data_IF_999833419201
#
_entry.id   IF_999833419201
#
_cell.length_a   1.000
_cell.length_b   1.000
_cell.length_c   1.000
_cell.angle_alpha   90.00
_cell.angle_beta   90.00
_cell.angle_gamma   90.00
#
_symmetry.space_group_name_H-M   'P 1'
#
loop_
_entity.id
_entity.type
_entity.pdbx_description
1 polymer ?
#
# COMPACT_ATOMS: atom_id res chain seq x y z
N UNK A 1 -17.55 -10.55 -15.71
CA UNK A 1 -16.95 -9.32 -15.35
C UNK A 1 -16.67 -9.25 -13.62
N UNK A 2 -15.35 -9.46 -13.20
CA UNK A 2 -15.14 -9.69 -11.87
C UNK A 2 -15.40 -8.15 -10.79
N UNK A 3 -15.95 -7.97 -10.12
CA UNK A 3 -16.29 -6.97 -9.79
C UNK A 3 -15.24 -6.53 -9.19
N UNK A 4 -15.27 -4.94 -9.39
CA UNK A 4 -13.72 -4.60 -9.26
C UNK A 4 -13.85 -3.70 -7.95
N UNK A 5 -12.82 -3.84 -6.91
CA UNK A 5 -12.64 -3.79 -5.27
C UNK A 5 -12.22 -2.33 -5.20
N UNK A 6 -11.45 -2.08 -6.26
CA UNK A 6 -10.75 -0.61 -6.24
C UNK A 6 -11.17 0.07 -7.76
N UNK A 7 -11.95 1.31 -7.88
CA UNK A 7 -12.03 1.82 -8.24
C UNK A 7 -11.91 3.03 -8.09
N UNK A 8 -10.69 3.82 -9.37
CA UNK A 8 -10.59 5.08 -9.31
C UNK A 8 -11.25 6.32 -10.18
N UNK A 9 -11.74 6.93 -10.12
CA UNK A 9 -12.58 7.71 -11.55
C UNK A 9 -11.71 9.16 -11.77
N UNK A 10 -10.90 9.99 -12.55
CA UNK A 10 -10.51 10.90 -12.70
C UNK A 10 -9.90 11.49 -11.04
N UNK A 11 -8.66 10.86 -11.08
CA UNK A 11 -8.35 11.28 -9.40
C UNK A 11 -7.06 12.25 -9.73
N UNK A 12 -7.35 14.01 -9.05
CA UNK A 12 -6.35 14.37 -8.55
C UNK A 12 -5.88 14.69 -7.17
N UNK A 13 -4.68 14.48 -7.47
CA UNK A 13 -4.00 15.49 -6.09
C UNK A 13 -2.98 15.96 -6.42
N UNK A 14 -3.23 17.15 -5.53
CA UNK A 14 -2.52 19.01 -5.66
C UNK A 14 -2.23 19.46 -4.54
N UNK A 15 -0.87 19.81 -4.29
CA UNK A 15 -0.65 20.29 -3.03
C UNK A 15 -0.55 21.79 -2.77
N UNK A 16 -0.56 22.66 -2.33
CA UNK A 16 -1.11 24.04 -2.15
C UNK A 16 -2.06 24.45 -1.81
N UNK A 17 -2.26 25.59 -1.17
CA UNK A 17 -3.27 26.35 -0.80
C UNK A 17 -4.17 26.77 -1.87
N UNK A 18 -4.07 27.09 -3.60
CA UNK A 18 -5.13 27.18 -4.01
C UNK A 18 -5.51 26.05 -5.25
N UNK A 19 -5.03 24.77 -4.12
CA UNK A 19 -4.76 23.68 -5.57
C UNK A 19 -6.53 23.42 -6.26
N UNK A 20 -7.26 23.51 -5.32
CA UNK A 20 -8.64 23.10 -6.12
C UNK A 20 -9.26 24.70 -6.82
N UNK A 21 -9.30 25.76 -6.39
CA UNK A 21 -9.16 26.93 -6.99
C UNK A 21 -8.62 26.21 -8.89
N UNK A 22 -7.20 26.41 -8.56
CA UNK A 22 -6.64 26.38 -9.76
C UNK A 22 -7.18 24.80 -10.83
N UNK A 23 -7.11 23.58 -9.84
CA UNK A 23 -7.93 22.78 -10.63
C UNK A 23 -9.27 22.94 -11.53
N UNK A 24 -9.87 23.58 -11.04
CA UNK A 24 -10.96 24.22 -11.31
C UNK A 24 -10.98 24.91 -12.20
N UNK A 25 -10.51 25.69 -12.24
CA UNK A 25 -10.21 26.59 -13.70
C UNK A 25 -9.62 26.38 -14.75
N UNK A 26 -8.67 25.27 -14.75
CA UNK A 26 -8.03 24.72 -15.46
C UNK A 26 -8.81 23.71 -16.07
N UNK A 27 -10.21 23.35 -15.67
CA UNK A 27 -11.27 22.63 -16.00
C UNK A 27 -10.60 21.32 -16.06
N UNK A 28 -9.74 20.52 -15.76
CA UNK A 28 -8.78 19.52 -15.07
C UNK A 28 -7.69 19.21 -16.40
N UNK A 29 -7.59 20.26 -17.00
CA UNK A 29 -6.16 20.10 -18.02
C UNK A 29 -4.99 20.83 -16.99
N UNK A 30 -3.97 20.02 -16.15
CA UNK A 30 -3.50 20.42 -15.35
C UNK A 30 -1.51 20.56 -15.96
N UNK A 31 -1.67 21.50 -16.59
CA UNK A 31 0.11 22.03 -16.37
C UNK A 31 0.60 22.12 -15.39
N UNK A 32 1.54 21.02 -15.57
CA UNK A 32 2.76 20.57 -14.15
C UNK A 32 3.43 21.94 -14.06
N UNK A 33 4.37 22.93 -15.24
CA UNK A 33 4.68 23.94 -14.94
C UNK A 33 3.63 24.95 -14.36
N UNK A 34 2.86 25.65 -14.63
CA UNK A 34 2.08 26.72 -14.19
C UNK A 34 1.46 26.39 -12.74
N UNK A 35 1.25 25.27 -12.40
CA UNK A 35 0.67 24.61 -11.24
C UNK A 35 2.17 25.06 -10.35
N UNK A 36 3.38 25.03 -10.47
CA UNK A 36 4.44 24.94 -10.07
C UNK A 36 4.79 26.40 -9.60
N UNK A 37 4.43 27.73 -10.67
CA UNK A 37 4.67 28.66 -10.57
C UNK A 37 3.74 29.42 -9.92
N UNK A 38 2.95 28.69 -9.85
CA UNK A 38 1.74 29.47 -8.47
C UNK A 38 1.95 28.88 -7.40
N UNK A 39 2.98 27.70 -6.94
CA UNK A 39 3.14 27.27 -5.90
C UNK A 39 2.37 26.04 -5.58
N UNK A 40 1.79 25.29 -6.60
CA UNK A 40 1.07 24.06 -6.37
C UNK A 40 1.71 22.73 -7.02
N UNK A 41 2.15 22.21 -6.10
CA UNK A 41 2.82 20.75 -7.01
C UNK A 41 1.73 19.11 -7.22
N UNK A 42 1.71 19.28 -8.29
CA UNK A 42 1.00 17.85 -8.79
C UNK A 42 1.15 17.12 -8.30
N UNK A 43 0.91 16.08 -7.49
CA UNK A 43 1.04 15.16 -6.97
C UNK A 43 0.04 13.47 -7.83
N UNK A 44 -0.63 14.06 -8.30
CA UNK A 44 -1.32 12.98 -9.23
C UNK A 44 -2.22 13.62 -9.81
N UNK A 45 -2.44 13.31 -11.69
CA UNK A 45 -2.77 13.72 -12.74
C UNK A 45 -4.07 13.23 -13.21
N UNK A 46 -5.30 13.50 -13.13
CA UNK A 46 -6.43 12.55 -13.87
C UNK A 46 -6.07 10.77 -13.61
N UNK A 47 -5.83 10.44 -12.86
CA UNK A 47 -5.63 8.58 -12.47
C UNK A 47 -6.91 8.24 -12.19
N UNK A 48 -7.25 7.03 -13.70
CA UNK A 48 -8.25 6.66 -13.56
C UNK A 48 -7.72 5.01 -14.05
N UNK A 49 -8.37 3.76 -12.87
CA UNK A 49 -8.14 2.52 -13.04
C UNK A 49 -9.26 1.97 -11.98
N UNK A 50 -9.20 0.66 -12.64
CA UNK A 50 -9.97 -0.24 -11.80
C UNK A 50 -8.86 -1.38 -11.58
N UNK A 51 -9.39 -1.93 -10.02
CA UNK A 51 -8.27 -3.36 -9.58
C UNK A 51 -9.60 -4.28 -9.31
N UNK A 52 -9.78 -5.77 -9.94
CA UNK A 52 -10.24 -6.37 -9.41
C UNK A 52 -10.20 -7.51 -8.37
N UNK A 53 -10.41 -7.85 -7.61
CA UNK A 53 -11.01 -8.98 -6.42
C UNK A 53 -9.71 -10.17 -7.06
N UNK A 54 -8.80 -9.94 -6.06
CA UNK A 54 -7.62 -10.84 -6.22
C UNK A 54 -6.67 -10.77 -7.32
N UNK A 55 -7.03 -9.83 -8.12
CA UNK A 55 -6.14 -9.39 -8.67
C UNK A 55 -4.69 -8.52 -7.86
N UNK A 56 -3.56 -8.57 -8.92
CA UNK A 56 -2.27 -8.05 -8.56
C UNK A 56 -2.15 -6.87 -9.16
N UNK A 57 -2.58 -5.36 -9.07
CA UNK A 57 -2.09 -4.42 -10.02
C UNK A 57 -0.29 -3.62 -9.51
N UNK A 58 0.30 -3.52 -10.33
CA UNK A 58 1.57 -3.09 -10.16
C UNK A 58 1.50 -1.49 -10.79
N UNK A 59 1.52 -0.51 -10.27
CA UNK A 59 1.73 0.78 -10.48
C UNK A 59 3.64 1.01 -10.60
N UNK A 60 3.51 1.14 -11.58
CA UNK A 60 5.51 1.43 -11.84
C UNK A 60 5.13 2.95 -12.60
N UNK A 61 6.57 3.66 -12.33
CA UNK A 61 7.20 4.79 -13.08
C UNK A 61 7.92 5.58 -12.08
N UNK A 62 8.86 6.48 -12.80
CA UNK A 62 10.13 7.10 -12.14
C UNK A 62 9.70 7.54 -10.60
N UNK A 63 10.75 7.67 -9.90
CA UNK A 63 11.03 8.78 -8.64
C UNK A 63 10.06 10.30 -8.43
N UNK A 64 9.04 10.40 -7.81
CA UNK A 64 8.30 11.26 -8.18
C UNK A 64 7.00 11.67 -8.79
N UNK A 65 6.88 10.48 -9.36
CA UNK A 65 5.64 10.30 -10.53
C UNK A 65 4.71 10.54 -9.71
N UNK A 66 4.59 10.96 -8.75
CA UNK A 66 3.27 10.60 -7.73
C UNK A 66 2.61 9.04 -7.52
N UNK A 67 3.15 8.03 -7.63
CA UNK A 67 2.80 6.56 -7.26
C UNK A 67 2.72 6.36 -5.51
N UNK A 68 3.45 7.10 -4.58
CA UNK A 68 2.71 6.85 -3.05
C UNK A 68 1.78 7.59 -2.80
N UNK A 69 1.78 9.17 -3.67
CA UNK A 69 0.92 9.75 -2.85
C UNK A 69 -0.59 9.74 -3.78
N UNK A 70 -0.70 8.59 -5.14
CA UNK A 70 -1.68 7.58 -5.46
C UNK A 70 -2.36 6.93 -4.40
N UNK A 71 -1.06 6.16 -3.63
CA UNK A 71 -1.65 5.19 -3.11
C UNK A 71 -2.00 5.89 -2.00
N UNK A 72 -1.99 6.68 -1.13
CA UNK A 72 -2.12 7.20 0.14
C UNK A 72 -3.48 7.78 -0.07
N UNK A 73 -3.50 8.64 -1.46
CA UNK A 73 -4.59 8.84 -1.98
C UNK A 73 -5.99 7.66 -1.79
N UNK A 74 -5.75 6.47 -2.44
CA UNK A 74 -6.41 5.63 -2.14
C UNK A 74 -6.49 4.52 -0.67
N UNK A 75 -5.78 5.10 -0.04
CA UNK A 75 -6.27 4.15 1.50
C UNK A 75 -6.44 5.88 1.97
N UNK A 76 -6.82 6.80 0.92
CA UNK A 76 -7.25 8.02 1.61
C UNK A 76 -6.13 8.61 3.20
N UNK A 77 -5.22 8.32 3.34
CA UNK A 77 -4.24 8.84 4.51
C UNK A 77 -3.76 10.14 3.67
N UNK A 78 -4.35 10.07 2.94
CA UNK A 78 -4.16 11.88 1.90
C UNK A 78 -5.46 11.69 1.57
N UNK A 79 -6.32 13.02 1.54
CA UNK A 79 -7.63 13.14 1.14
C UNK A 79 -6.86 13.81 -1.10
N UNK A 80 -7.66 12.97 -1.66
CA UNK A 80 -7.98 13.81 -3.08
C UNK A 80 -7.82 14.94 -3.16
N UNK A 81 -7.39 15.91 -4.52
CA UNK A 81 -8.35 17.40 -4.31
C UNK A 81 -9.69 16.93 -5.46
N UNK A 82 -9.81 16.09 -6.35
CA UNK A 82 -10.81 16.20 -6.89
C UNK A 82 -11.03 14.93 -7.60
N UNK A 83 -11.82 14.07 -7.95
CA UNK A 83 -11.90 12.67 -8.79
C UNK A 83 -12.66 11.81 -7.64
N UNK A 84 -13.13 10.62 -7.78
CA UNK A 84 -13.77 9.67 -7.19
C UNK A 84 -13.14 8.25 -6.49
N UNK A 85 -12.86 8.01 -5.53
CA UNK A 85 -12.57 6.64 -5.33
C UNK A 85 -13.24 5.48 -4.52
N UNK A 86 -13.97 4.52 -5.24
CA UNK A 86 -14.67 3.47 -5.15
C UNK A 86 -13.68 2.47 -4.04
N UNK A 87 -14.32 2.01 -2.84
CA UNK A 87 -13.60 0.65 -2.12
C UNK A 87 -14.83 -0.23 -2.18
N UNK A 88 -14.75 -1.26 -2.78
CA UNK A 88 -15.71 -2.33 -2.76
C UNK A 88 -17.57 -1.66 -2.54
N UNK A 89 -17.00 -0.94 -3.94
CA UNK A 89 -18.24 0.24 -4.30
C UNK A 89 -18.56 0.70 -3.37
N UNK A 90 -17.39 1.36 -2.55
CA UNK A 90 -18.16 2.53 -1.28
C UNK A 90 -17.63 3.71 -1.57
N UNK A 91 -17.83 4.84 -1.75
CA UNK A 91 -17.37 6.11 -2.31
C UNK A 91 -16.62 6.49 -0.74
N UNK A 92 -15.42 6.33 -1.14
CA UNK A 92 -14.32 6.50 0.30
C UNK A 92 -14.13 8.01 0.24
N UNK A 93 -13.94 8.81 -0.28
CA UNK A 93 -13.85 10.44 -0.25
C UNK A 93 -15.17 10.80 0.53
N UNK A 94 -16.40 10.03 0.97
CA UNK A 94 -17.64 9.99 0.98
C UNK A 94 -17.90 10.27 2.50
N UNK A 95 -17.23 8.78 2.83
CA UNK A 95 -17.06 8.12 4.35
C UNK A 95 -16.71 9.33 5.32
N UNK A 96 -17.18 9.09 6.42
CA UNK A 96 -17.25 9.84 7.70
C UNK A 96 -16.02 9.68 8.24
N UNK A 97 -14.94 9.81 9.78
CA UNK A 97 -14.09 9.34 10.34
C UNK A 97 -13.95 7.79 10.88
N UNK A 98 -15.32 7.64 10.99
CA UNK A 98 -15.57 6.06 12.23
C UNK A 98 -15.48 5.43 10.59
N UNK A 99 -16.17 5.45 10.07
CA UNK A 99 -16.50 4.15 8.90
C UNK A 99 -15.37 4.29 8.14
N UNK A 100 -14.68 5.35 7.58
CA UNK A 100 -12.99 5.34 7.08
C UNK A 100 -11.85 4.38 8.75
N UNK A 101 -12.21 4.62 9.51
CA UNK A 101 -11.66 3.72 10.98
C UNK A 101 -11.92 2.14 10.58
N UNK A 102 -13.15 2.11 10.78
CA UNK A 102 -13.59 0.66 10.43
C UNK A 102 -13.09 -0.17 9.04
N UNK A 103 -12.87 1.08 7.80
CA UNK A 103 -13.14 0.40 6.60
C UNK A 103 -11.34 -0.48 6.54
N UNK A 104 -10.87 0.88 6.96
CA UNK A 104 -8.92 0.56 6.87
C UNK A 104 -8.82 -0.56 7.99
N UNK A 105 -9.32 -0.63 9.52
CA UNK A 105 -8.70 -1.49 9.84
C UNK A 105 -9.23 -2.76 10.17
N UNK A 106 -10.48 -3.13 9.04
CA UNK A 106 -11.01 -4.62 8.32
C UNK A 106 -10.69 -5.07 7.45
N UNK A 107 -10.76 -3.86 6.40
CA UNK A 107 -9.85 -4.04 4.83
C UNK A 107 -8.74 -3.81 4.36
N UNK A 108 -8.28 -3.11 4.73
CA UNK A 108 -6.82 -2.76 4.27
C UNK A 108 -5.43 -3.22 5.07
N UNK A 109 -4.98 -3.70 4.38
CA UNK A 109 -3.11 -4.10 4.58
C UNK A 109 -2.79 -2.83 4.15
N UNK A 110 -1.38 -2.40 4.76
CA UNK A 110 -0.10 -1.28 4.41
C UNK A 110 1.35 -1.67 4.64
N UNK A 111 1.80 -2.05 3.84
CA UNK A 111 3.44 -2.06 3.87
C UNK A 111 3.83 -0.67 2.89
N UNK A 112 4.73 -0.24 4.48
CA UNK A 112 6.00 0.82 3.88
C UNK A 112 6.89 1.21 3.21
N UNK A 113 7.73 1.43 2.67
CA UNK A 113 9.10 1.78 2.25
C UNK A 113 10.18 1.76 3.16
N UNK A 114 9.84 2.41 4.14
CA UNK A 114 10.55 2.27 5.67
C UNK A 114 10.36 1.51 6.37
N UNK A 115 9.68 0.65 6.11
CA UNK A 115 9.56 -0.98 7.20
C UNK A 115 8.07 0.00 8.30
N UNK A 116 8.64 0.98 8.82
CA UNK A 116 7.36 1.69 9.67
C UNK A 116 7.35 0.80 10.95
N UNK A 117 8.16 0.37 11.37
CA UNK A 117 8.40 -0.41 13.20
C UNK A 117 8.21 0.49 13.78
N UNK A 118 7.26 0.18 15.06
CA UNK A 118 7.79 0.91 16.22
C UNK A 118 8.86 0.06 17.18
N UNK A 119 9.81 1.31 17.10
CA UNK A 119 11.21 0.60 18.04
C UNK A 119 11.46 0.20 18.98
N UNK A 120 10.58 0.60 19.92
CA UNK A 120 10.27 0.53 21.22
C UNK A 120 9.48 -0.77 21.59
N UNK A 121 9.19 -1.28 20.53
CA UNK A 121 8.13 -3.55 20.35
C UNK A 121 8.90 -4.46 19.91
N UNK A 122 8.75 -5.00 20.19
CA UNK A 122 9.78 -6.57 20.06
C UNK A 122 8.85 -6.78 18.27
N UNK A 123 9.59 -7.63 17.50
CA UNK A 123 8.84 -8.29 16.42
C UNK A 123 7.34 -8.62 17.27
N UNK A 124 7.26 -9.77 17.91
CA UNK A 124 5.99 -9.95 18.04
C UNK A 124 4.85 -8.82 18.55
N UNK A 125 5.32 -7.65 19.49
CA UNK A 125 4.29 -6.77 19.63
C UNK A 125 4.19 -5.91 18.24
N UNK A 126 5.12 -5.84 17.67
CA UNK A 126 5.09 -4.91 16.24
C UNK A 126 3.45 -5.97 15.38
N UNK A 127 3.89 -6.70 15.39
CA UNK A 127 2.72 -7.64 14.94
C UNK A 127 1.74 -7.66 15.40
N UNK A 128 1.65 -7.72 16.86
CA UNK A 128 0.09 -7.74 17.48
C UNK A 128 -0.46 -6.19 17.29
N UNK A 129 0.29 -5.63 17.49
CA UNK A 129 -0.34 -4.36 17.52
C UNK A 129 -1.93 -3.58 16.60
N UNK A 130 -1.53 -4.16 15.46
CA UNK A 130 -2.71 -3.41 14.57
C UNK A 130 -4.25 -4.41 15.13
N UNK A 131 -4.14 -5.70 15.67
CA UNK A 131 -4.76 -6.42 16.32
C UNK A 131 -5.52 -6.24 17.75
N UNK A 132 -4.54 -5.95 18.54
CA UNK A 132 -4.75 -4.63 19.46
C UNK A 132 -5.37 -3.45 19.66
N UNK A 133 -5.33 -2.53 18.24
CA UNK A 133 -6.22 -1.52 17.88
C UNK A 133 -7.32 -1.71 17.43
N UNK A 134 -7.47 -3.01 17.01
CA UNK A 134 -8.62 -3.44 16.62
C UNK A 134 -9.54 -3.93 17.94
N UNK A 135 -9.30 -3.77 19.17
CA UNK A 135 -9.72 -4.57 20.26
C UNK A 135 -9.91 -5.93 21.06
N UNK A 136 -8.79 -6.76 19.86
CA UNK A 136 -8.54 -7.98 20.41
C UNK A 136 -7.83 -8.03 21.74
N UNK A 137 -8.05 -9.18 22.60
CA UNK A 137 -7.39 -9.32 24.05
C UNK A 137 -5.67 -9.40 23.24
N UNK A 138 -4.90 -9.43 24.67
CA UNK A 138 -3.74 -9.09 24.24
C UNK A 138 -3.45 -10.82 23.95
N UNK A 139 -3.98 -11.75 24.66
CA UNK A 139 -3.36 -12.97 24.76
C UNK A 139 -3.86 -13.51 23.07
N UNK A 140 -4.91 -13.22 22.70
CA UNK A 140 -5.27 -14.14 21.22
C UNK A 140 -4.32 -13.31 20.20
N UNK A 141 -4.12 -11.98 20.51
CA UNK A 141 -3.45 -10.95 19.46
C UNK A 141 -1.79 -11.47 19.46
N UNK A 142 -1.93 -11.49 20.46
CA UNK A 142 -0.07 -12.20 20.66
C UNK A 142 0.21 -13.70 19.74
N UNK A 143 -1.18 -14.55 20.45
CA UNK A 143 -1.01 -15.74 19.71
C UNK A 143 -1.27 -15.84 18.21
N UNK A 144 -1.81 -14.56 17.92
CA UNK A 144 -1.85 -14.46 16.03
C UNK A 144 -1.00 -14.33 15.16
N UNK A 145 -0.32 -12.86 16.35
CA UNK A 145 1.04 -12.41 15.82
C UNK A 145 2.20 -13.67 15.68
N UNK A 146 2.18 -14.83 17.10
CA UNK A 146 3.12 -16.01 16.38
C UNK A 146 3.17 -16.58 15.22
N UNK A 147 1.84 -16.74 15.08
CA UNK A 147 1.19 -17.33 13.67
C UNK A 147 2.02 -16.61 12.66
N UNK A 148 1.81 -15.47 12.76
CA UNK A 148 2.57 -14.97 11.72
C UNK A 148 4.13 -14.48 11.24
N UNK A 149 5.00 -14.57 12.17
CA UNK A 149 6.47 -14.59 13.05
C UNK A 149 6.69 -15.84 11.99
N UNK A 150 5.78 -17.01 12.64
CA UNK A 150 6.06 -18.52 11.44
C UNK A 150 6.20 -18.14 10.17
N UNK A 151 5.13 -17.87 9.48
CA UNK A 151 4.56 -17.54 8.56
C UNK A 151 5.64 -16.90 7.17
N UNK A 152 6.26 -16.14 8.15
CA UNK A 152 7.42 -14.96 7.43
C UNK A 152 8.88 -15.71 7.93
N UNK A 153 8.51 -16.76 8.28
CA UNK A 153 10.13 -17.01 8.80
C UNK A 153 10.97 -16.75 9.74
N UNK A 154 9.91 -16.06 10.60
CA UNK A 154 11.28 -15.54 11.78
C UNK A 154 11.05 -15.99 13.40
N UNK A 155 10.77 -17.24 12.95
CA UNK A 155 11.21 -18.09 14.21
C UNK A 155 12.19 -18.15 15.08
N UNK A 156 12.13 -17.95 16.80
CA UNK A 156 13.26 -17.26 17.45
C UNK A 156 13.31 -16.20 17.66
N UNK A 157 12.91 -15.33 16.59
CA UNK A 157 13.21 -13.28 16.69
C UNK A 157 11.88 -12.76 17.78
N UNK A 158 11.20 -13.71 18.07
CA UNK A 158 9.77 -13.27 18.35
C UNK A 158 10.20 -11.89 19.78
N UNK A 159 11.15 -12.05 20.10
CA UNK A 159 11.49 -10.88 21.72
C UNK A 159 12.79 -9.69 21.15
N UNK A 160 12.80 -10.04 19.73
CA UNK A 160 13.91 -8.86 18.93
C UNK A 160 13.16 -7.58 18.83
N UNK A 161 14.06 -6.50 18.72
CA UNK A 161 13.88 -5.12 18.91
C UNK A 161 13.84 -5.24 17.16
N UNK A 162 13.45 -4.19 16.65
CA UNK A 162 14.00 -3.72 15.10
C UNK A 162 15.29 -3.10 15.33
N UNK A 163 16.25 -3.13 15.75
CA UNK A 163 17.55 -2.45 15.56
C UNK A 163 18.07 -3.56 15.72
N UNK A 164 17.93 -4.99 16.29
CA UNK A 164 18.62 -6.15 16.13
C UNK A 164 18.14 -7.17 15.34
N UNK A 165 17.20 -6.37 14.04
CA UNK A 165 17.25 -7.17 13.10
C UNK A 165 17.89 -6.60 11.38
N UNK A 166 18.42 -7.07 10.46
CA UNK A 166 18.82 -7.18 9.40
C UNK A 166 17.28 -6.38 8.40
N UNK A 167 17.67 -5.51 7.56
CA UNK A 167 16.60 -4.46 6.56
C UNK A 167 15.82 -5.63 6.61
N UNK A 168 16.16 -6.98 5.21
CA UNK A 168 15.03 -8.20 5.51
C UNK A 168 14.13 -8.35 6.32
N UNK A 169 15.20 -9.10 7.57
CA UNK A 169 14.15 -8.88 8.75
C UNK A 169 12.70 -7.85 9.22
N UNK A 170 13.20 -6.30 8.98
CA UNK A 170 12.38 -5.69 9.82
C UNK A 170 11.59 -5.65 8.42
N UNK A 171 11.51 -5.92 7.02
CA UNK A 171 10.79 -6.21 6.00
C UNK A 171 9.60 -6.97 6.18
N UNK A 172 9.85 -8.54 6.70
CA UNK A 172 9.02 -9.65 6.63
C UNK A 172 8.51 -9.45 8.56
N UNK A 173 8.77 -8.76 8.95
CA UNK A 173 7.84 -8.01 10.44
C UNK A 173 6.61 -6.69 9.77
N UNK A 174 7.17 -6.28 8.86
CA UNK A 174 6.44 -5.25 8.39
C UNK A 174 5.11 -6.11 7.18
N UNK A 175 5.53 -7.16 6.80
CA UNK A 175 4.68 -7.87 5.71
C UNK A 175 3.60 -8.67 6.91
N UNK A 176 4.27 -9.27 7.66
CA UNK A 176 3.43 -10.00 8.86
C UNK A 176 2.84 -9.15 9.80
N UNK A 177 2.70 -7.71 9.97
CA UNK A 177 2.25 -6.69 10.85
C UNK A 177 0.98 -6.69 10.16
N UNK A 178 1.21 -6.27 8.76
CA UNK A 178 -0.14 -6.15 7.81
C UNK A 178 -1.20 -7.33 7.62
N UNK A 179 -0.34 -8.44 7.72
CA UNK A 179 -1.35 -9.62 7.31
C UNK A 179 -1.84 -10.09 8.14
N UNK A 180 -1.43 -9.85 9.71
CA UNK A 180 -2.05 -10.29 11.16
C UNK A 180 -3.73 -9.44 11.05
N UNK A 181 -3.75 -8.58 10.19
CA UNK A 181 -5.13 -8.08 10.52
C UNK A 181 -6.22 -8.92 9.04
N UNK A 182 -5.98 -9.81 8.67
CA UNK A 182 -6.35 -10.71 7.52
C UNK A 182 -6.99 -9.37 6.26
N UNK A 183 -5.76 -8.39 5.83
CA UNK A 183 -6.68 -7.52 5.10
C UNK A 183 -7.51 -7.96 3.54
N UNK A 184 -8.36 -7.61 3.28
CA UNK A 184 -8.62 -8.19 2.12
C UNK A 184 -8.02 -7.24 0.79
N UNK A 185 -7.50 -6.15 0.85
CA UNK A 185 -6.68 -5.16 -0.10
C UNK A 185 -5.08 -5.09 0.50
N UNK A 186 -4.53 -5.48 -0.13
CA UNK A 186 -3.41 -4.92 0.49
C UNK A 186 -2.15 -4.24 -0.45
N UNK A 187 -1.79 -3.36 0.16
CA UNK A 187 -1.59 -2.08 -0.30
C UNK A 187 0.08 -2.57 0.10
N UNK A 188 1.52 -2.15 -0.76
CA UNK A 188 2.61 -1.96 -0.83
C UNK A 188 3.52 -0.82 -1.44
N UNK A 189 3.57 0.27 -0.37
CA UNK A 189 4.35 1.01 -0.90
C UNK A 189 6.15 0.77 -1.27
N UNK A 190 6.84 0.90 -2.34
CA UNK A 190 8.51 0.01 -2.53
C UNK A 190 8.68 -0.66 -1.64
N UNK A 191 8.01 -1.60 -1.16
CA UNK A 191 8.72 -2.70 -0.22
C UNK A 191 9.71 -3.23 0.04
N UNK A 192 10.33 -3.18 -1.39
CA UNK A 192 11.76 -3.69 -1.15
C UNK A 192 13.07 -2.88 -1.61
N UNK A 193 12.58 -1.44 -1.96
CA UNK A 193 13.42 -0.43 -2.40
C UNK A 193 14.65 -0.44 -1.60
N UNK A 194 14.44 -0.57 -0.13
CA UNK A 194 15.20 -0.05 0.99
C UNK A 194 16.76 -1.33 1.17
N UNK A 195 16.05 -2.76 0.49
CA UNK A 195 17.01 -4.16 0.34
C UNK A 195 18.12 -3.69 -0.32
N UNK A 196 18.86 -4.19 -0.08
CA UNK A 196 20.31 -5.31 -0.59
C UNK A 196 19.67 -6.18 -1.59
N UNK A 197 20.53 -6.03 -3.00
CA UNK A 197 20.03 -6.92 -3.91
C UNK A 197 19.57 -8.44 -3.78
N UNK A 198 20.67 -8.37 -3.57
CA UNK A 198 20.28 -10.22 -2.89
C UNK A 198 19.18 -10.61 -2.00
N UNK A 199 19.08 -9.71 -1.07
CA UNK A 199 18.06 -9.94 0.12
C UNK A 199 16.40 -9.68 -0.34
N UNK A 200 16.62 -8.39 -1.39
CA UNK A 200 15.66 -8.18 -2.01
C UNK A 200 15.00 -9.10 -3.14
N UNK A 201 15.76 -10.06 -3.65
CA UNK A 201 15.18 -11.32 -4.56
C UNK A 201 14.76 -12.24 -3.83
N UNK A 202 15.45 -12.53 -2.90
CA UNK A 202 14.97 -13.73 -1.74
C UNK A 202 13.34 -13.11 -1.04
N UNK A 203 13.46 -11.84 -0.80
CA UNK A 203 12.15 -11.44 -0.35
C UNK A 203 10.86 -11.38 -1.26
N UNK A 204 10.90 -11.06 -2.74
CA UNK A 204 10.27 -11.43 -3.80
C UNK A 204 9.89 -12.55 -3.90
N UNK A 205 10.77 -13.51 -3.72
CA UNK A 205 10.41 -14.89 -4.31
C UNK A 205 9.54 -15.33 -3.20
N UNK A 206 9.66 -14.86 -1.99
CA UNK A 206 8.71 -15.03 -1.04
C UNK A 206 7.29 -14.47 -0.49
N UNK A 207 7.35 -13.05 -1.18
CA UNK A 207 6.31 -12.26 -1.36
C UNK A 207 5.34 -13.49 -2.32
N UNK A 208 5.94 -13.98 -3.29
CA UNK A 208 4.91 -14.69 -4.21
C UNK A 208 4.62 -15.68 -3.87
N UNK A 209 5.16 -16.49 -3.30
CA UNK A 209 4.58 -17.88 -2.45
C UNK A 209 4.21 -17.55 -1.93
N UNK A 210 3.52 -16.40 -0.74
CA UNK A 210 2.46 -15.86 -0.22
C UNK A 210 1.36 -15.45 -0.69
N UNK A 211 1.77 -14.60 -1.77
CA UNK A 211 0.00 -14.18 -2.46
C UNK A 211 -0.16 -15.29 -3.24
N UNK A 212 0.63 -16.48 -3.65
CA UNK A 212 -0.36 -17.90 -3.97
C UNK A 212 -1.16 -18.64 -2.81
N UNK A 213 -0.69 -18.42 -1.72
CA UNK A 213 -1.17 -18.96 -0.59
C UNK A 213 -2.45 -17.67 -0.65
N UNK A 214 -2.45 -16.71 -0.22
CA UNK A 214 -3.33 -15.73 0.42
C UNK A 214 -4.43 -14.73 -0.62
N UNK A 215 -3.88 -15.04 -2.26
CA UNK A 215 -4.99 -14.43 -2.69
C UNK A 215 -5.62 -13.39 -2.65
N UNK A 216 -4.69 -12.22 -2.38
CA UNK A 216 -5.08 -11.13 -1.85
C UNK A 216 -5.48 -10.48 -3.12
N UNK A 217 -6.54 -9.23 -3.12
CA UNK A 217 -5.85 -8.00 -3.90
C UNK A 217 -5.11 -7.43 -3.73
N UNK A 218 -3.98 -6.88 -4.51
CA UNK A 218 -2.96 -6.13 -4.29
C UNK A 218 -2.61 -5.01 -5.18
N UNK A 219 -2.16 -3.92 -4.65
CA UNK A 219 -1.84 -2.84 -4.98
C UNK A 219 -0.30 -2.18 -4.70
N UNK A 220 0.33 -2.60 -5.70
CA UNK A 220 1.71 -3.13 -5.47
C UNK A 220 2.63 -1.79 -6.48
N UNK A 221 3.65 -0.82 -5.35
CA UNK A 221 4.31 0.33 -6.13
C UNK A 221 5.48 -0.38 -6.29
N UNK A 222 6.24 0.42 -7.13
CA UNK A 222 7.78 -0.12 -7.54
C UNK A 222 8.06 0.64 -8.61
N UNK A 223 9.60 1.38 -8.23
CA UNK A 223 10.30 1.81 -9.80
C UNK A 223 11.23 1.31 -10.80
N UNK A 224 11.25 -0.26 -10.33
CA UNK A 224 11.97 -1.09 -10.66
C UNK A 224 11.01 -1.64 -11.80
N UNK A 225 11.78 -1.83 -12.99
CA UNK A 225 10.86 -2.73 -13.91
C UNK A 225 11.29 -3.69 -13.88
N UNK A 226 11.97 -5.11 -13.26
CA UNK A 226 12.43 -6.29 -13.53
C UNK A 226 11.54 -6.51 -12.06
N UNK A 227 11.70 -5.87 -11.24
CA UNK A 227 10.56 -6.30 -10.26
C UNK A 227 9.02 -6.11 -10.84
N UNK A 228 8.69 -5.21 -11.22
CA UNK A 228 7.24 -5.49 -12.53
C UNK A 228 7.08 -6.43 -12.84
N UNK A 229 7.91 -6.53 -13.95
CA UNK A 229 7.77 -7.76 -14.70
C UNK A 229 7.72 -9.04 -14.11
N UNK A 230 8.73 -9.57 -13.32
CA UNK A 230 8.96 -10.74 -12.23
C UNK A 230 7.39 -11.02 -11.80
N UNK A 231 6.64 -9.79 -10.87
CA UNK A 231 5.30 -9.89 -10.16
C UNK A 231 4.48 -9.87 -11.16
N UNK A 232 4.42 -9.29 -12.65
CA UNK A 232 3.15 -9.84 -13.31
C UNK A 232 3.64 -11.47 -14.36
N UNK A 233 4.97 -11.85 -14.69
CA UNK A 233 4.94 -12.82 -15.51
C UNK A 233 4.82 -14.16 -14.54
N UNK A 234 5.11 -13.94 -12.99
CA UNK A 234 5.03 -15.57 -12.20
C UNK A 234 3.34 -15.53 -11.77
N UNK A 235 2.35 -15.00 -12.58
CA UNK A 235 0.99 -15.09 -11.48
C UNK A 235 0.47 -15.11 -12.74
N UNK A 236 -0.86 -16.29 -12.48
CA UNK A 236 -1.83 -17.04 -13.84
C UNK A 236 -3.28 -16.15 -13.55
N UNK A 237 -2.79 -15.20 -12.49
CA UNK A 237 -4.30 -14.58 -11.84
C UNK A 237 -4.09 -12.87 -12.87
N UNK A 238 -5.25 -12.11 -13.13
CA UNK A 238 -5.74 -11.28 -14.00
C UNK A 238 -4.88 -10.10 -13.77
N UNK A 239 -3.38 -9.69 -14.02
CA UNK A 239 -2.18 -8.70 -13.71
C UNK A 239 -2.66 -7.52 -14.90
N UNK A 240 -2.89 -6.77 -14.06
CA UNK A 240 -2.67 -5.19 -14.34
C UNK A 240 -1.52 -4.61 -14.48
N UNK A 241 -1.03 -4.01 -15.24
CA UNK A 241 0.47 -3.17 -15.23
C UNK A 241 -0.43 -1.79 -15.71
N UNK A 242 -0.31 -0.59 -14.29
CA UNK A 242 -0.38 0.74 -15.16
C UNK A 242 0.92 1.09 -14.96
N UNK A 243 1.21 1.79 -15.74
CA UNK A 243 2.22 2.68 -16.25
C UNK A 243 1.88 4.39 -15.70
N UNK A 244 2.90 4.86 -14.67
CA UNK A 244 2.32 5.96 -14.59
C UNK A 244 3.62 7.27 -14.90
N UNK A 245 3.23 8.31 -16.16
CA UNK A 245 4.45 8.87 -16.47
C UNK A 245 3.70 10.41 -16.03
N UNK A 246 5.19 11.09 -15.80
CA UNK A 246 4.53 12.42 -15.35
C UNK A 246 4.06 13.34 -17.07
#
# INVERSE_FOLDING_TARGET
>A
MSEAVIKCEAVYKIFGANAEKMLKNANGNVDAKTFQENGCIVGVNNASFEVAKGEMSVVMGLSGSGKSTLLRCISRLTDATDGKIFIEGQDLLNLNNKELIELRRNKMGMVFQSFALLPHKTVVENIAFPLQVKGIKTEDSISKAMEMVKLVGLDGRENYFPRELSGGQQQRVGIARSLAVEPDIWFLDEPFSALDPLIRKEMQDEFLRLQEKLQKTIMFITHDFDEALKLVNDHEFGNGVSIFTR
#
